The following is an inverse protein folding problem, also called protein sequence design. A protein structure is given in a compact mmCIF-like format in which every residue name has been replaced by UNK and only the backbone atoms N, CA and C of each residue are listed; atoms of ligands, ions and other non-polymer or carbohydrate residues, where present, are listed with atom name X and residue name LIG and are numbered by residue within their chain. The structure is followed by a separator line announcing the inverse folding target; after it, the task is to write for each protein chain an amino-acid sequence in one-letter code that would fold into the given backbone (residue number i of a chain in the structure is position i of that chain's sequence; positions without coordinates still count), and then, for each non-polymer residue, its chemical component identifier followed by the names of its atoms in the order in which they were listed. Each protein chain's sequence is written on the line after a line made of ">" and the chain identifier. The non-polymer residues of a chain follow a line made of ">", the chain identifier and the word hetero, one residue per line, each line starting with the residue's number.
data_IF_241087744881
#
_entry.id   IF_241087744881
#
_cell.length_a   1.000
_cell.length_b   1.000
_cell.length_c   1.000
_cell.angle_alpha   90.00
_cell.angle_beta   90.00
_cell.angle_gamma   90.00
#
_symmetry.space_group_name_H-M   'P 1'
#
loop_
_entity.id
_entity.type
_entity.pdbx_description
1 polymer ?
#
# COMPACT_ATOMS: atom_id res chain seq x y z
N UNK A 1 31.57 2.98 18.62
CA UNK A 1 30.62 1.95 17.94
C UNK A 1 30.35 1.18 18.39
N UNK A 2 28.54 0.22 18.63
CA UNK A 2 28.19 -0.90 19.30
C UNK A 2 28.26 -1.38 17.47
N UNK A 3 29.10 -2.53 16.96
CA UNK A 3 28.41 -2.93 16.09
C UNK A 3 27.00 -3.82 16.01
N UNK A 4 25.70 -3.84 14.65
CA UNK A 4 24.85 -4.16 14.90
C UNK A 4 25.00 -6.08 14.40
N UNK A 5 23.70 -6.80 14.82
CA UNK A 5 23.80 -7.95 14.95
C UNK A 5 23.91 -8.16 13.11
N UNK A 6 23.46 -7.56 12.63
CA UNK A 6 23.75 -7.58 10.78
C UNK A 6 25.22 -7.02 10.29
N UNK A 7 25.97 -6.20 10.75
CA UNK A 7 27.15 -5.67 10.85
C UNK A 7 28.35 -6.60 10.95
N UNK A 8 28.11 -7.30 12.30
CA UNK A 8 28.77 -9.03 12.77
C UNK A 8 28.79 -10.22 11.75
N UNK A 9 27.25 -10.18 11.33
CA UNK A 9 26.77 -11.11 10.66
C UNK A 9 27.28 -10.98 9.14
N UNK A 10 27.40 -9.90 8.53
CA UNK A 10 27.63 -9.75 7.33
C UNK A 10 29.27 -9.69 7.64
N UNK A 11 29.88 -9.04 8.01
CA UNK A 11 31.48 -8.79 8.22
C UNK A 11 31.81 -10.21 8.69
N UNK A 12 31.32 -11.20 9.12
CA UNK A 12 31.88 -12.44 9.50
C UNK A 12 31.62 -13.55 8.39
N UNK A 13 30.69 -13.70 8.06
CA UNK A 13 30.43 -14.04 5.98
C UNK A 13 31.21 -13.94 4.92
N UNK A 14 31.89 -12.65 4.68
CA UNK A 14 32.52 -11.97 4.08
C UNK A 14 34.01 -12.23 4.15
N UNK A 15 34.21 -12.41 5.72
CA UNK A 15 35.78 -12.40 6.23
C UNK A 15 36.01 -14.15 5.92
N UNK A 16 35.24 -14.84 6.11
CA UNK A 16 35.06 -16.51 6.19
C UNK A 16 35.20 -17.25 4.36
N UNK A 17 34.20 -16.64 3.67
CA UNK A 17 33.66 -16.87 2.46
C UNK A 17 35.28 -15.89 1.26
N UNK A 18 35.79 -14.76 2.28
CA UNK A 18 36.79 -14.03 1.22
C UNK A 18 38.31 -15.58 1.74
N UNK A 19 38.35 -15.65 2.80
CA UNK A 19 39.58 -16.54 3.22
C UNK A 19 39.94 -17.82 2.01
N UNK A 20 38.69 -18.71 2.38
CA UNK A 20 38.44 -19.79 1.23
C UNK A 20 38.40 -19.50 0.08
N UNK A 21 38.23 -18.35 -1.00
CA UNK A 21 38.25 -18.25 -1.84
C UNK A 21 39.30 -17.46 -2.20
N UNK A 22 40.11 -16.89 -1.38
CA UNK A 22 41.82 -16.41 -1.68
C UNK A 22 42.46 -18.15 -1.72
N UNK A 23 42.21 -18.83 -0.60
CA UNK A 23 43.18 -20.17 -0.88
C UNK A 23 42.60 -21.12 -2.17
N UNK A 24 41.86 -20.51 -3.07
CA UNK A 24 41.61 -21.01 -4.12
C UNK A 24 41.88 -20.34 -5.43
N UNK A 25 42.68 -19.59 -5.22
CA UNK A 25 43.66 -18.54 -6.33
C UNK A 25 42.46 -17.61 -6.69
N UNK A 26 41.19 -17.13 -6.23
CA UNK A 26 40.36 -16.56 -6.93
C UNK A 26 40.69 -14.98 -6.41
N UNK A 27 41.16 -14.25 -7.65
CA UNK A 27 41.03 -12.97 -7.32
C UNK A 27 39.68 -11.99 -7.11
N UNK A 28 39.17 -11.49 -6.27
CA UNK A 28 38.37 -11.10 -5.27
C UNK A 28 38.21 -9.46 -5.18
N UNK A 29 39.35 -8.59 -6.03
CA UNK A 29 39.68 -7.27 -6.02
C UNK A 29 38.83 -6.84 -6.86
N UNK A 30 38.04 -7.66 -8.22
CA UNK A 30 37.21 -6.44 -9.07
C UNK A 30 35.46 -6.81 -8.48
N UNK A 31 35.78 -7.66 -7.56
CA UNK A 31 33.80 -7.74 -6.81
C UNK A 31 34.40 -6.73 -5.57
N UNK A 32 35.42 -6.64 -5.04
CA UNK A 32 35.26 -5.71 -3.43
C UNK A 32 35.46 -4.22 -4.43
N UNK A 33 36.38 -4.03 -5.27
CA UNK A 33 36.19 -2.72 -6.32
C UNK A 33 34.52 -2.31 -6.52
N UNK A 34 33.48 -3.20 -7.18
CA UNK A 34 32.33 -2.88 -7.52
C UNK A 34 31.78 -2.48 -6.13
N UNK A 35 31.69 -3.23 -5.41
CA UNK A 35 30.75 -3.18 -3.92
C UNK A 35 31.37 -1.94 -3.42
N UNK A 36 32.29 -1.12 -3.01
CA UNK A 36 32.52 -0.05 -2.87
C UNK A 36 32.16 0.91 -3.77
N UNK A 37 32.46 1.05 -4.59
CA UNK A 37 31.59 1.74 -5.85
C UNK A 37 29.93 1.87 -5.76
N UNK A 38 29.29 0.42 -5.72
CA UNK A 38 28.28 0.62 -5.48
C UNK A 38 27.90 1.21 -4.19
N UNK A 39 28.45 1.08 -3.15
CA UNK A 39 28.42 1.83 -1.47
C UNK A 39 28.30 3.34 -1.64
N UNK A 40 29.02 3.98 -2.91
CA UNK A 40 29.27 5.19 -3.30
C UNK A 40 27.96 5.59 -3.68
N UNK A 41 27.19 4.93 -4.60
CA UNK A 41 26.07 5.04 -5.07
C UNK A 41 24.75 4.66 -4.19
N UNK A 42 24.82 5.01 -2.75
CA UNK A 42 23.99 4.85 -1.96
C UNK A 42 22.49 5.80 -2.13
N UNK A 43 21.83 5.56 -3.12
CA UNK A 43 20.79 6.99 -3.10
C UNK A 43 20.61 6.89 -2.01
N UNK A 44 19.78 5.64 -0.82
CA UNK A 44 19.26 6.04 0.19
C UNK A 44 19.71 6.72 0.95
N UNK A 45 21.43 7.03 1.46
CA UNK A 45 21.78 8.01 2.09
C UNK A 45 21.56 8.96 2.24
N UNK A 46 21.29 9.90 1.01
CA UNK A 46 20.60 11.29 0.93
C UNK A 46 18.93 11.64 0.72
N UNK A 47 18.28 10.34 0.75
CA UNK A 47 16.83 10.36 0.94
C UNK A 47 16.09 10.52 2.54
N UNK A 48 15.03 11.56 2.21
CA UNK A 48 14.30 11.23 3.43
C UNK A 48 13.59 10.27 3.41
N UNK A 49 13.97 9.24 4.60
CA UNK A 49 12.84 8.21 5.20
C UNK A 49 11.81 8.50 5.85
N UNK A 50 10.89 7.78 5.51
CA UNK A 50 9.32 7.61 5.97
C UNK A 50 8.73 6.99 6.61
N UNK A 51 8.19 6.75 7.72
CA UNK A 51 7.58 5.10 7.90
C UNK A 51 6.06 5.42 7.59
N UNK A 52 5.67 4.16 7.14
CA UNK A 52 4.40 3.63 6.51
C UNK A 52 3.89 2.57 6.48
N UNK A 53 2.46 2.72 6.40
CA UNK A 53 2.01 0.84 6.12
C UNK A 53 1.58 0.63 4.99
N UNK A 54 1.70 -1.14 4.77
CA UNK A 54 1.40 -1.80 3.41
C UNK A 54 -0.39 -1.84 3.25
N UNK A 55 -0.08 -0.98 1.73
CA UNK A 55 -1.72 -1.37 1.41
C UNK A 55 -2.28 -2.24 0.73
N UNK A 56 -1.49 -3.31 0.77
CA UNK A 56 -2.15 -4.51 0.32
C UNK A 56 -3.01 -5.50 1.42
N UNK A 57 -3.32 -5.25 2.49
CA UNK A 57 -3.56 -6.43 3.54
C UNK A 57 -3.49 -5.79 4.59
N UNK A 58 -4.88 -6.75 5.94
CA UNK A 58 -4.96 -6.46 7.20
C UNK A 58 -3.71 -6.74 7.74
N UNK A 59 -2.93 -7.23 7.71
CA UNK A 59 -1.46 -7.42 8.17
C UNK A 59 -0.61 -6.25 8.36
N UNK A 60 -1.11 -5.39 7.87
CA UNK A 60 -0.39 -4.11 8.22
C UNK A 60 1.39 -3.89 8.31
N UNK A 61 2.01 -4.28 7.35
CA UNK A 61 3.15 -4.44 7.64
C UNK A 61 3.99 -2.96 7.56
N UNK A 62 4.71 -2.83 8.29
CA UNK A 62 5.12 -1.60 8.31
C UNK A 62 6.35 -1.26 7.25
N UNK A 63 6.32 -0.63 6.36
CA UNK A 63 7.27 0.41 5.29
C UNK A 63 8.06 1.49 5.90
N UNK A 64 9.60 1.25 5.16
CA UNK A 64 10.03 3.07 4.54
C UNK A 64 10.06 3.10 3.71
N UNK A 65 9.67 4.24 3.38
CA UNK A 65 9.48 4.98 1.99
C UNK A 65 10.64 5.99 2.07
N UNK A 66 11.70 6.00 1.17
CA UNK A 66 12.84 6.77 0.93
C UNK A 66 12.69 7.76 0.00
N UNK A 67 12.64 9.19 -0.14
CA UNK A 67 11.79 10.13 -0.69
C UNK A 67 13.62 10.48 -1.26
N UNK A 68 13.72 10.85 -2.65
CA UNK A 68 14.60 12.27 -2.78
C UNK A 68 14.44 13.71 -2.58
N UNK A 69 15.64 14.05 -1.17
CA UNK A 69 15.26 15.48 -1.23
C UNK A 69 15.05 16.54 -2.53
N UNK A 70 15.64 16.63 -3.20
CA UNK A 70 15.48 17.47 -4.63
C UNK A 70 14.54 17.50 -5.30
N UNK A 71 13.79 16.00 -5.55
CA UNK A 71 12.93 15.75 -6.85
C UNK A 71 11.36 15.65 -5.67
N UNK A 72 11.56 15.30 -4.32
CA UNK A 72 10.33 14.78 -3.60
C UNK A 72 9.81 13.64 -4.23
N UNK A 73 10.42 12.79 -5.34
CA UNK A 73 10.06 11.74 -5.64
C UNK A 73 10.35 10.89 -4.60
N UNK A 74 9.66 9.47 -4.69
CA UNK A 74 9.86 8.37 -3.87
C UNK A 74 10.92 7.54 -4.62
N UNK A 75 11.95 6.77 -4.28
CA UNK A 75 13.07 6.43 -4.75
C UNK A 75 13.04 4.53 -4.55
N UNK A 76 12.57 4.43 -3.09
CA UNK A 76 12.36 3.08 -2.96
C UNK A 76 11.76 3.08 -1.74
N UNK A 77 11.00 1.30 -1.76
CA UNK A 77 9.80 1.36 -0.53
C UNK A 77 10.91 -0.09 0.04
N UNK A 78 10.88 -0.90 1.52
CA UNK A 78 11.37 -1.58 2.27
C UNK A 78 10.58 -1.86 3.31
N UNK A 79 10.52 -2.75 3.89
CA UNK A 79 10.05 -3.32 4.92
C UNK A 79 11.00 -2.57 6.55
N UNK A 80 10.34 -1.97 7.12
CA UNK A 80 10.78 -1.39 8.71
C UNK A 80 11.49 -2.58 9.25
N UNK A 81 12.37 -2.77 9.27
CA UNK A 81 12.82 -3.48 10.75
C UNK A 81 12.26 -3.30 12.34
N UNK A 82 12.02 -2.39 12.37
CA UNK A 82 11.52 -1.89 13.84
C UNK A 82 10.10 -2.19 14.06
N UNK A 83 9.54 -2.44 13.32
CA UNK A 83 7.88 -2.48 12.55
C UNK A 83 7.64 -4.10 13.55
N UNK A 84 6.95 -3.95 14.54
CA UNK A 84 6.72 -5.33 15.39
C UNK A 84 5.62 -6.09 14.98
N UNK A 85 4.94 -6.17 13.29
CA UNK A 85 4.34 -6.97 12.85
C UNK A 85 5.59 -7.69 11.58
N UNK A 86 6.23 -6.94 11.22
CA UNK A 86 6.93 -7.73 9.96
C UNK A 86 8.40 -7.52 10.44
N UNK A 87 9.18 -7.08 10.92
CA UNK A 87 10.60 -6.97 11.62
C UNK A 87 11.43 -6.49 9.95
N UNK A 88 10.87 -5.79 9.37
CA UNK A 88 11.35 -5.67 8.06
C UNK A 88 11.40 -6.74 6.73
N UNK A 89 11.04 -7.88 7.27
CA UNK A 89 10.43 -8.66 6.06
C UNK A 89 9.13 -8.30 5.35
N UNK A 90 8.95 -8.92 4.01
CA UNK A 90 7.72 -8.13 3.20
C UNK A 90 7.17 -9.52 2.25
N UNK A 91 5.90 -9.83 1.78
CA UNK A 91 5.18 -10.74 1.05
C UNK A 91 5.96 -9.95 -0.66
N UNK A 92 5.87 -10.99 -1.85
CA UNK A 92 6.26 -10.42 -3.03
C UNK A 92 5.31 -9.08 -3.12
N UNK A 93 3.80 -8.88 -2.80
CA UNK A 93 3.21 -7.35 -2.91
C UNK A 93 3.66 -6.21 -2.52
N UNK A 94 3.71 -6.40 -1.23
CA UNK A 94 4.71 -5.12 0.02
C UNK A 94 5.96 -4.94 -0.61
N UNK A 95 7.04 -5.93 -1.08
CA UNK A 95 8.38 -5.81 -1.71
C UNK A 95 8.46 -5.30 -3.39
N UNK A 96 7.27 -5.30 -3.88
CA UNK A 96 7.06 -4.60 -5.19
C UNK A 96 6.05 -3.68 -5.03
N UNK A 97 5.72 -2.86 -3.88
CA UNK A 97 4.99 -1.52 -3.84
C UNK A 97 5.89 -0.49 -4.33
N UNK A 98 7.17 -0.21 -4.36
CA UNK A 98 7.42 1.32 -5.37
C UNK A 98 7.32 0.69 -7.26
N UNK A 99 7.18 -0.09 -7.44
CA UNK A 99 7.42 -0.82 -8.78
C UNK A 99 5.84 -0.69 -9.21
N UNK A 100 4.71 -0.91 -8.18
CA UNK A 100 3.51 -1.25 -8.57
C UNK A 100 2.88 0.61 -8.10
N UNK A 101 3.40 1.31 -7.40
CA UNK A 101 2.81 2.50 -6.87
C UNK A 101 3.77 3.81 -7.47
N UNK A 102 4.58 3.69 -6.55
CA UNK A 102 5.45 5.19 -6.44
C UNK A 102 6.02 5.14 -8.38
N UNK A 103 7.00 4.06 -8.78
CA UNK A 103 7.14 3.88 -9.85
C UNK A 103 6.71 3.91 -11.42
N UNK A 104 4.82 3.71 -10.69
CA UNK A 104 4.32 2.90 -12.00
C UNK A 104 3.61 4.16 -12.99
N UNK A 105 4.03 4.49 -14.27
CA UNK A 105 3.57 5.44 -15.10
C UNK A 105 2.00 5.45 -15.28
N UNK A 106 1.75 4.03 -15.59
CA UNK A 106 0.35 3.88 -15.76
C UNK A 106 -0.77 3.80 -14.73
N UNK A 107 -0.50 4.50 -13.51
CA UNK A 107 -0.92 4.52 -12.12
C UNK A 107 -2.07 5.51 -12.78
N UNK A 108 -3.21 5.61 -12.23
CA UNK A 108 -4.08 6.76 -12.82
C UNK A 108 -4.13 7.85 -11.30
N UNK A 109 -3.86 8.79 -11.78
CA UNK A 109 -3.76 10.17 -10.83
C UNK A 109 -5.05 10.80 -10.86
N UNK A 110 -5.89 10.33 -11.68
CA UNK A 110 -6.96 11.78 -11.87
C UNK A 110 -8.21 10.91 -12.09
N UNK A 111 -9.55 11.58 -11.54
CA UNK A 111 -10.81 10.77 -11.69
C UNK A 111 -11.18 11.16 -13.36
N UNK A 112 -11.31 9.94 -13.61
CA UNK A 112 -11.70 9.85 -14.95
C UNK A 112 -13.57 9.25 -14.87
N UNK A 113 -14.10 9.75 -15.80
CA UNK A 113 -15.68 10.11 -15.66
C UNK A 113 -16.06 9.60 -17.11
N UNK A 114 -16.87 8.34 -17.38
CA UNK A 114 -17.32 8.41 -18.96
C UNK A 114 -19.15 8.53 -18.79
N UNK A 115 -19.56 9.39 -20.02
CA UNK A 115 -21.23 9.56 -19.08
C UNK A 115 -21.77 8.13 -20.37
N UNK A 116 -23.05 7.85 -19.89
CA UNK A 116 -24.20 6.99 -20.37
C UNK A 116 -23.77 7.08 -22.22
N UNK A 117 -23.61 6.27 -22.20
CA UNK A 117 -23.89 5.95 -24.00
C UNK A 117 -22.53 6.71 -24.34
N UNK A 118 -21.89 7.12 -24.19
CA UNK A 118 -20.28 7.59 -24.70
C UNK A 118 -19.30 6.61 -24.46
N UNK A 119 -18.29 6.44 -25.58
CA UNK A 119 -17.01 6.10 -25.74
C UNK A 119 -16.05 7.15 -25.29
N UNK A 120 -16.30 8.11 -24.38
CA UNK A 120 -14.88 9.38 -24.74
C UNK A 120 -14.79 9.59 -23.17
N UNK A 121 -13.57 8.90 -22.47
CA UNK A 121 -13.20 9.56 -21.06
C UNK A 121 -13.21 10.89 -20.94
N UNK A 122 -13.22 11.68 -19.82
CA UNK A 122 -13.53 12.64 -19.48
C UNK A 122 -12.59 12.91 -17.97
N UNK A 123 -11.21 13.55 -17.94
CA UNK A 123 -11.06 14.00 -16.37
C UNK A 123 -12.16 14.97 -15.94
N UNK A 124 -12.35 14.90 -14.25
CA UNK A 124 -12.62 15.49 -13.40
C UNK A 124 -12.36 16.13 -12.85
N UNK A 125 -12.26 16.55 -11.63
CA UNK A 125 -12.04 17.04 -10.35
C UNK A 125 -12.46 15.96 -9.31
N UNK A 126 -11.78 15.81 -8.66
CA UNK A 126 -11.91 15.46 -6.80
C UNK A 126 -13.51 15.69 -6.42
N UNK A 127 -13.51 17.20 -6.45
CA UNK A 127 -14.95 17.74 -5.36
C UNK A 127 -15.71 17.44 -6.50
N UNK A 128 -15.67 17.44 -7.86
CA UNK A 128 -16.66 16.98 -8.69
C UNK A 128 -17.24 15.33 -8.38
N UNK A 129 -16.20 14.66 -8.41
CA UNK A 129 -16.62 13.17 -8.33
C UNK A 129 -17.39 13.11 -7.15
N UNK A 130 -16.56 13.36 -5.73
CA UNK A 130 -16.89 13.12 -4.40
C UNK A 130 -18.52 13.69 -4.42
N UNK A 131 -19.07 14.82 -4.95
CA UNK A 131 -20.52 15.13 -5.04
C UNK A 131 -21.35 14.42 -5.63
N UNK A 132 -20.97 14.05 -6.76
CA UNK A 132 -21.64 13.75 -7.85
C UNK A 132 -21.87 11.75 -7.36
N UNK A 133 -20.84 11.01 -6.85
CA UNK A 133 -21.34 10.08 -6.09
C UNK A 133 -22.13 10.40 -4.43
N UNK A 134 -21.81 11.33 -4.03
CA UNK A 134 -22.99 11.37 -2.96
C UNK A 134 -24.13 11.65 -3.35
N UNK A 135 -24.55 12.76 -4.12
CA UNK A 135 -25.52 12.80 -4.94
C UNK A 135 -26.55 11.52 -5.74
N UNK A 136 -25.63 10.37 -6.07
CA UNK A 136 -26.66 8.84 -6.26
C UNK A 136 -26.51 8.03 -5.37
N UNK A 137 -25.68 8.19 -4.24
CA UNK A 137 -25.96 7.77 -2.85
C UNK A 137 -26.87 7.68 -2.30
N UNK A 138 -26.86 9.32 -2.28
CA UNK A 138 -28.29 10.14 -1.47
C UNK A 138 -29.36 9.39 -1.95
N UNK A 139 -29.95 10.00 -3.70
CA UNK A 139 -30.84 9.72 -3.93
C UNK A 139 -31.15 7.92 -3.82
N UNK A 140 -30.55 6.88 -3.97
CA UNK A 140 -30.82 5.45 -4.65
C UNK A 140 -30.96 5.40 -2.77
N UNK A 141 -30.61 6.04 -1.87
CA UNK A 141 -30.57 5.72 -0.14
C UNK A 141 -32.27 6.29 0.17
N UNK A 142 -32.49 7.52 -0.21
CA UNK A 142 -33.65 8.01 0.24
C UNK A 142 -34.51 7.04 -0.51
N UNK A 143 -34.48 6.52 -2.12
CA UNK A 143 -35.59 5.78 -2.68
C UNK A 143 -35.60 5.03 -1.69
N UNK A 144 -34.99 3.96 -1.77
CA UNK A 144 -35.00 2.81 -0.70
C UNK A 144 -35.05 2.40 0.51
N UNK A 145 -35.04 3.49 1.50
CA UNK A 145 -34.66 3.56 3.01
C UNK A 145 -36.16 2.71 3.77
N UNK A 146 -35.64 1.88 4.30
CA UNK A 146 -36.89 1.06 5.23
C UNK A 146 -37.14 1.46 6.44
N UNK A 147 -38.21 2.12 6.87
CA UNK A 147 -37.60 2.56 8.07
C UNK A 147 -38.03 1.48 9.59
N UNK A 148 -39.08 0.40 8.63
CA UNK A 148 -40.27 -0.34 9.60
C UNK A 148 -40.62 -0.94 8.83
N UNK A 149 -40.71 -2.66 9.44
CA UNK A 149 -40.39 -3.94 8.41
C UNK A 149 -41.66 -4.41 8.78
N UNK A 150 -42.55 -5.57 8.13
CA UNK A 150 -43.95 -5.55 8.02
C UNK A 150 -44.78 -5.58 9.16
N UNK A 151 -44.20 -6.00 10.44
CA UNK A 151 -44.03 -6.41 11.85
C UNK A 151 -44.19 -4.66 12.44
N UNK A 152 -44.19 -3.58 12.24
CA UNK A 152 -43.93 -2.59 12.42
C UNK A 152 -42.56 -2.24 13.57
N UNK A 153 -41.49 -3.29 13.40
CA UNK A 153 -40.19 -3.04 14.00
C UNK A 153 -39.37 -1.86 13.30
N UNK A 154 -39.19 -1.29 13.89
CA UNK A 154 -37.88 -0.34 13.64
C UNK A 154 -36.50 -1.38 12.98
N UNK A 155 -36.26 -1.12 11.79
CA UNK A 155 -34.94 -1.54 10.66
C UNK A 155 -34.13 -0.75 10.37
N UNK A 156 -34.74 0.78 9.57
CA UNK A 156 -33.86 1.61 9.12
C UNK A 156 -32.68 1.20 8.47
N UNK A 157 -32.83 -0.01 7.08
CA UNK A 157 -32.30 0.30 6.44
C UNK A 157 -32.49 0.31 4.51
N UNK A 158 -31.40 -0.07 4.43
CA UNK A 158 -31.39 0.16 2.81
C UNK A 158 -30.98 -1.39 2.50
N UNK A 159 -31.68 -1.74 1.19
CA UNK A 159 -31.97 -3.14 0.42
C UNK A 159 -31.69 -3.19 -1.10
N UNK A 160 -31.55 -1.23 -1.92
CA UNK A 160 -30.78 -1.33 -2.62
C UNK A 160 -29.63 -0.85 -3.38
N UNK A 161 -28.83 -0.55 -2.20
CA UNK A 161 -27.02 -0.58 -2.29
C UNK A 161 -26.32 -1.59 -1.40
N UNK A 162 -25.64 -2.13 -2.12
CA UNK A 162 -24.31 -2.99 -1.72
C UNK A 162 -23.26 -2.36 -1.92
N UNK A 163 -22.27 -2.91 -1.01
CA UNK A 163 -20.93 -2.65 -0.97
C UNK A 163 -20.11 -3.79 -0.98
N UNK A 164 -19.27 -3.63 -2.17
CA UNK A 164 -18.26 -4.93 -2.28
C UNK A 164 -17.08 -4.54 -1.61
N UNK A 165 -16.55 -4.88 -0.63
CA UNK A 165 -14.92 -4.73 -0.27
C UNK A 165 -13.97 -5.12 -0.81
N UNK A 166 -12.72 -4.93 -0.98
CA UNK A 166 -11.30 -5.25 -1.13
C UNK A 166 -10.27 -6.17 -0.01
N UNK A 167 -9.94 -7.33 -0.67
CA UNK A 167 -8.53 -7.33 0.65
C UNK A 167 -7.06 -6.33 0.78
N UNK A 168 -7.64 -5.54 -0.46
CA UNK A 168 -6.55 -4.85 0.00
C UNK A 168 -6.79 -3.37 0.52
N UNK A 169 -6.92 -3.62 1.69
CA UNK A 169 -7.67 -2.35 3.07
C UNK A 169 -6.78 -3.23 4.32
N UNK A 170 -6.20 -2.01 4.68
CA UNK A 170 -5.82 -2.47 6.09
C UNK A 170 -6.95 -2.63 7.37
N UNK A 171 -6.56 -2.48 8.95
CA UNK A 171 -7.71 -2.56 9.53
C UNK A 171 -8.73 -1.80 9.74
N UNK A 172 -7.76 -0.44 9.73
CA UNK A 172 -8.34 0.76 10.01
C UNK A 172 -9.44 1.15 9.02
N UNK A 173 -9.21 1.15 7.91
CA UNK A 173 -10.38 1.05 6.62
C UNK A 173 -11.09 0.31 6.71
N UNK A 174 -10.64 -1.26 6.75
CA UNK A 174 -12.17 -2.23 6.84
C UNK A 174 -12.60 -1.56 8.16
N UNK A 175 -12.73 -0.84 9.68
CA UNK A 175 -13.38 -0.49 10.42
C UNK A 175 -13.91 0.63 9.71
N UNK A 176 -13.98 1.68 9.17
CA UNK A 176 -13.94 2.44 8.55
C UNK A 176 -15.33 2.50 7.55
N UNK A 177 -15.14 1.58 6.57
CA UNK A 177 -15.78 1.50 5.77
C UNK A 177 -17.01 1.11 6.26
N UNK A 178 -16.91 -0.05 7.04
CA UNK A 178 -17.90 -0.57 7.96
C UNK A 178 -18.78 0.12 8.80
N UNK A 179 -18.56 0.95 9.49
CA UNK A 179 -19.52 1.66 9.79
C UNK A 179 -19.82 3.41 9.16
N UNK A 180 -18.94 3.51 8.17
CA UNK A 180 -19.87 4.34 7.11
C UNK A 180 -20.99 3.51 6.54
N UNK A 181 -21.02 2.48 6.18
CA UNK A 181 -22.15 1.97 5.24
C UNK A 181 -23.08 1.26 5.65
N UNK A 182 -23.04 1.40 7.42
CA UNK A 182 -23.97 0.61 8.38
C UNK A 182 -24.69 1.80 8.58
N UNK A 183 -23.66 3.10 8.89
CA UNK A 183 -24.79 4.46 9.60
C UNK A 183 -25.90 4.82 8.28
N UNK A 184 -25.25 4.67 7.30
CA UNK A 184 -26.29 5.11 5.82
C UNK A 184 -27.48 3.71 5.76
N UNK A 185 -27.58 2.64 6.64
CA UNK A 185 -28.44 1.87 6.72
C UNK A 185 -28.07 0.80 5.91
N UNK A 186 -27.08 0.54 4.67
CA UNK A 186 -27.19 -0.75 4.30
C UNK A 186 -26.65 -2.04 4.94
N UNK A 187 -27.42 -3.13 4.54
CA UNK A 187 -27.74 -4.44 5.13
C UNK A 187 -26.27 -5.17 4.02
N UNK A 188 -26.60 -5.05 2.49
CA UNK A 188 -25.35 -5.86 1.96
C UNK A 188 -23.78 -5.18 2.12
N UNK A 189 -23.30 -5.72 2.99
CA UNK A 189 -21.62 -5.44 2.83
C UNK A 189 -21.15 -7.02 3.01
N UNK A 190 -20.32 -6.56 1.89
CA UNK A 190 -19.48 -8.17 1.46
C UNK A 190 -18.00 -7.39 1.57
N UNK A 191 -17.04 -8.64 1.26
CA UNK A 191 -15.14 -8.35 1.35
C UNK A 191 -15.05 -9.57 0.54
N UNK A 192 -14.37 -9.03 -0.94
CA UNK A 192 -13.48 -10.18 -1.40
C UNK A 192 -13.42 -11.61 -1.31
N UNK A 193 -12.20 -10.96 0.29
CA UNK A 193 -11.58 -11.79 0.74
C UNK A 193 -12.37 -13.24 1.61
N UNK A 194 -13.60 -12.77 1.74
CA UNK A 194 -14.48 -13.75 2.76
C UNK A 194 -14.77 -15.19 1.74
N UNK A 195 -14.47 -15.57 0.63
CA UNK A 195 -14.56 -16.75 0.55
C UNK A 195 -13.31 -17.30 0.53
#
# INVERSE_FOLDING_TARGET
>A
MALTRREFLAGSSALVGGLALSTLGIDLSPVIAYAEEMKKIDKVKIAKQTTSICCYCSVGCGLIASTDTKTGKIINIEGDPEHPVNEGTLCAKGAASYQTTAANEHRLTKVLYRAPKSNKWQTKSWDWAITEIAKWIKRDRDAGFIAKNRKGQVVNRVENIAHMGSSNLDNEECWLITAMVRSMGLVYIDHQARV
#
